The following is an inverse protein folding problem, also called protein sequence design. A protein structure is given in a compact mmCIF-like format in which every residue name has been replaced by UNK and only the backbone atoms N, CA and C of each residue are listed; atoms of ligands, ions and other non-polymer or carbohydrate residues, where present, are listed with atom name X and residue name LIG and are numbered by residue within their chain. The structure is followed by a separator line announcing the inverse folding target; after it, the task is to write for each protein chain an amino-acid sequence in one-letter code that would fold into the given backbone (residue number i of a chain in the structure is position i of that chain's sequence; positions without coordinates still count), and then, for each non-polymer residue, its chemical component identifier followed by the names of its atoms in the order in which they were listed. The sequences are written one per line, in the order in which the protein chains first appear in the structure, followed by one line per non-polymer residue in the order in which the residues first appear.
data_IF_788007907468
#
_entry.id   IF_788007907468
#
_cell.length_a   1.000
_cell.length_b   1.000
_cell.length_c   1.000
_cell.angle_alpha   90.00
_cell.angle_beta   90.00
_cell.angle_gamma   90.00
#
_symmetry.space_group_name_H-M   'P 1'
#
loop_
_entity.id
_entity.type
_entity.pdbx_description
1 polymer ?
#
# COMPACT_ATOMS: atom_id res chain seq x y z
N UNK A 1 21.43 -19.94 3.66
CA UNK A 1 22.54 -18.48 3.89
C UNK A 1 22.31 -17.70 2.73
N UNK A 2 21.40 -16.86 2.72
CA UNK A 2 20.88 -16.04 1.70
C UNK A 2 22.41 -14.95 1.80
N UNK A 3 23.38 -15.12 1.29
CA UNK A 3 24.38 -14.05 0.94
C UNK A 3 24.00 -12.78 0.80
N UNK A 4 24.39 -11.70 1.36
CA UNK A 4 24.35 -10.26 0.95
C UNK A 4 23.94 -9.79 -0.21
N UNK A 5 22.88 -9.88 -0.62
CA UNK A 5 21.74 -10.02 -1.31
C UNK A 5 22.59 -7.87 -2.39
N UNK A 6 24.19 -8.06 -2.55
CA UNK A 6 24.90 -7.29 -3.27
C UNK A 6 24.05 -6.17 -3.85
N UNK A 7 24.51 -4.73 -3.53
CA UNK A 7 24.00 -3.88 -3.91
C UNK A 7 23.98 -3.82 -5.43
N UNK A 8 23.22 -4.31 -5.96
CA UNK A 8 22.69 -3.91 -7.48
C UNK A 8 22.06 -2.16 -6.96
N UNK A 9 23.15 -1.54 -7.67
CA UNK A 9 22.58 0.04 -7.92
C UNK A 9 21.33 -0.45 -8.63
N UNK A 10 20.24 0.19 -7.97
CA UNK A 10 19.08 -0.30 -9.04
C UNK A 10 18.76 1.26 -9.13
N UNK A 11 18.91 1.54 -10.47
CA UNK A 11 18.29 2.51 -11.29
C UNK A 11 16.66 2.40 -10.85
N UNK A 12 16.46 3.77 -9.95
CA UNK A 12 15.25 3.12 -8.78
C UNK A 12 14.19 3.46 -10.06
N UNK A 13 14.92 4.22 -11.19
CA UNK A 13 13.98 5.07 -12.11
C UNK A 13 13.49 4.23 -13.21
N UNK A 14 14.07 3.03 -13.31
CA UNK A 14 14.27 2.11 -14.80
C UNK A 14 12.70 1.01 -14.40
N UNK A 15 12.60 0.18 -13.51
CA UNK A 15 11.62 -0.50 -13.11
C UNK A 15 10.38 0.44 -12.91
N UNK A 16 10.45 1.46 -12.37
CA UNK A 16 9.32 2.39 -12.28
C UNK A 16 8.64 3.30 -13.41
N UNK A 17 9.50 3.38 -14.57
CA UNK A 17 8.86 3.75 -15.67
C UNK A 17 8.34 3.07 -16.52
N UNK A 18 8.63 1.72 -16.22
CA UNK A 18 8.18 0.61 -17.19
C UNK A 18 6.48 -0.10 -16.89
N UNK A 19 5.66 0.42 -17.72
CA UNK A 19 4.71 -0.43 -17.44
C UNK A 19 4.45 -1.25 -18.39
N UNK A 20 4.05 -2.45 -17.71
CA UNK A 20 3.66 -3.85 -18.77
C UNK A 20 2.96 -5.17 -17.74
N UNK A 21 1.58 -4.94 -17.99
CA UNK A 21 0.88 -5.85 -17.63
C UNK A 21 1.01 -7.38 -17.75
N UNK A 22 1.88 -8.25 -16.75
CA UNK A 22 2.74 -9.47 -17.14
C UNK A 22 1.79 -10.18 -16.10
N UNK A 23 1.54 -11.57 -16.43
CA UNK A 23 1.50 -12.56 -15.72
C UNK A 23 2.54 -13.17 -15.18
N UNK A 24 3.18 -13.14 -13.96
CA UNK A 24 4.12 -13.77 -13.23
C UNK A 24 3.83 -14.63 -12.65
N UNK A 25 2.43 -15.27 -12.63
CA UNK A 25 2.22 -16.66 -12.34
C UNK A 25 1.55 -16.90 -11.06
N UNK A 26 1.56 -17.73 -10.11
CA UNK A 26 0.62 -18.06 -8.84
C UNK A 26 1.96 -18.83 -7.80
N UNK A 27 1.44 -18.06 -6.68
CA UNK A 27 2.24 -18.31 -5.29
C UNK A 27 1.71 -19.32 -4.71
N UNK A 28 1.63 -20.16 -3.80
CA UNK A 28 0.74 -21.05 -3.10
C UNK A 28 1.81 -21.66 -1.47
N UNK A 29 3.05 -21.02 -1.66
CA UNK A 29 3.88 -21.59 -1.17
C UNK A 29 4.72 -20.74 -1.06
N UNK A 30 5.90 -20.23 0.14
CA UNK A 30 7.00 -19.45 0.45
C UNK A 30 8.24 -19.73 -0.83
N UNK A 31 8.20 -21.13 -1.13
CA UNK A 31 9.14 -21.98 -2.15
C UNK A 31 9.05 -21.12 -3.24
N UNK A 32 7.34 -20.85 -3.58
CA UNK A 32 7.37 -19.94 -5.61
C UNK A 32 8.23 -18.44 -5.06
N UNK A 33 7.47 -17.92 -3.74
CA UNK A 33 8.28 -16.69 -4.00
C UNK A 33 9.68 -16.44 -3.67
N UNK A 34 10.07 -17.44 -3.00
CA UNK A 34 11.83 -17.67 -3.17
C UNK A 34 12.38 -17.54 -4.13
N UNK A 35 11.35 -18.72 -5.31
CA UNK A 35 12.28 -19.14 -6.72
C UNK A 35 12.18 -17.36 -7.34
N UNK A 36 10.67 -16.74 -7.25
CA UNK A 36 10.64 -15.42 -8.09
C UNK A 36 11.37 -14.55 -7.37
N UNK A 37 11.77 -14.76 -5.94
CA UNK A 37 12.94 -13.45 -5.83
C UNK A 37 14.20 -13.71 -6.04
N UNK A 38 14.63 -14.74 -6.08
CA UNK A 38 15.76 -15.32 -6.58
C UNK A 38 16.08 -15.17 -8.37
N UNK A 39 14.72 -15.12 -8.73
CA UNK A 39 15.27 -15.05 -10.36
C UNK A 39 15.31 -13.67 -10.95
N UNK A 40 14.37 -12.73 -9.66
CA UNK A 40 14.97 -11.60 -9.68
C UNK A 40 16.09 -10.94 -9.40
N UNK A 41 16.90 -11.39 -8.85
CA UNK A 41 18.52 -10.99 -8.40
C UNK A 41 19.41 -11.68 -9.34
N UNK A 42 19.05 -12.76 -9.99
CA UNK A 42 20.15 -13.55 -11.25
C UNK A 42 19.78 -13.37 -12.60
N UNK A 43 18.81 -12.14 -12.75
CA UNK A 43 17.96 -11.97 -14.08
C UNK A 43 18.64 -10.34 -14.30
N UNK A 44 18.96 -9.63 -15.65
CA UNK A 44 18.95 -8.14 -15.54
C UNK A 44 17.63 -7.37 -15.72
N UNK A 45 17.24 -7.65 -14.51
CA UNK A 45 16.08 -6.58 -14.34
C UNK A 45 14.83 -7.35 -13.93
N UNK A 46 14.84 -7.04 -12.39
CA UNK A 46 13.78 -7.93 -11.90
C UNK A 46 13.00 -9.04 -12.74
N UNK A 47 13.57 -10.12 -13.54
CA UNK A 47 12.93 -10.91 -13.90
C UNK A 47 11.73 -10.66 -14.80
N UNK A 48 11.83 -9.39 -15.45
CA UNK A 48 10.64 -9.10 -16.27
C UNK A 48 9.31 -8.67 -15.46
N UNK A 49 9.54 -8.48 -14.26
CA UNK A 49 9.03 -7.75 -13.33
C UNK A 49 8.68 -6.31 -13.91
N UNK A 50 7.68 -5.98 -14.06
CA UNK A 50 7.45 -4.06 -14.57
C UNK A 50 5.90 -3.64 -13.61
N UNK A 51 6.10 -2.23 -13.20
CA UNK A 51 4.64 -1.96 -12.82
C UNK A 51 3.57 -2.34 -13.88
N UNK A 52 2.78 -2.75 -13.06
CA UNK A 52 1.39 -3.36 -13.71
C UNK A 52 1.66 -5.08 -13.73
N UNK A 53 2.65 -5.75 -13.55
CA UNK A 53 3.10 -7.03 -13.88
C UNK A 53 1.62 -7.36 -12.42
N UNK A 54 1.57 -8.99 -12.51
CA UNK A 54 0.71 -9.02 -11.27
C UNK A 54 0.99 -10.78 -11.04
N UNK A 55 0.40 -10.96 -9.48
CA UNK A 55 0.80 -12.64 -9.56
C UNK A 55 -0.31 -13.21 -8.85
N UNK A 56 -0.74 -14.14 -8.81
CA UNK A 56 -1.90 -14.76 -8.12
C UNK A 56 -1.61 -15.27 -6.63
N UNK A 57 -1.41 -14.43 -5.63
CA UNK A 57 -1.34 -15.16 -3.97
C UNK A 57 -2.51 -16.41 -4.06
N UNK A 58 -2.09 -17.43 -3.68
CA UNK A 58 -3.28 -18.01 -3.04
C UNK A 58 -3.07 -18.88 -1.69
N UNK A 59 -3.54 -18.00 -0.97
CA UNK A 59 -3.50 -17.87 1.11
C UNK A 59 -4.41 -18.62 1.29
N UNK A 60 -5.43 -19.38 0.69
CA UNK A 60 -6.46 -20.13 1.28
C UNK A 60 -7.28 -19.44 1.45
N UNK A 61 -7.55 -17.74 1.61
CA UNK A 61 -8.73 -17.46 1.96
C UNK A 61 -9.38 -15.94 1.06
N UNK A 62 -8.46 -15.74 0.70
CA UNK A 62 -9.02 -14.69 -0.20
C UNK A 62 -8.62 -15.05 -2.46
N UNK A 63 -7.11 -15.36 -2.23
CA UNK A 63 -6.62 -16.43 -3.76
C UNK A 63 -7.00 -15.08 -4.34
N UNK A 64 -6.12 -13.87 -4.51
CA UNK A 64 -6.72 -12.78 -5.39
C UNK A 64 -5.46 -12.64 -6.30
N UNK A 65 -5.51 -12.08 -7.44
CA UNK A 65 -4.39 -11.08 -7.87
C UNK A 65 -4.09 -10.00 -7.14
N UNK A 66 -2.74 -10.11 -7.35
CA UNK A 66 -1.67 -8.62 -6.88
C UNK A 66 -1.14 -8.21 -7.98
N UNK A 67 -0.99 -6.94 -8.10
CA UNK A 67 -0.28 -5.87 -9.11
C UNK A 67 0.92 -5.19 -8.27
N UNK A 68 2.28 -5.53 -8.54
CA UNK A 68 3.06 -4.56 -8.44
C UNK A 68 2.68 -2.70 -8.91
N UNK A 69 2.76 -2.41 -7.60
CA UNK A 69 2.49 -0.84 -7.81
C UNK A 69 3.91 -0.10 -7.79
N UNK A 70 4.52 -0.53 -7.42
CA UNK A 70 5.98 0.23 -7.35
C UNK A 70 7.18 -1.17 -6.84
N UNK A 71 8.61 -0.26 -7.31
CA UNK A 71 9.88 -0.94 -6.49
C UNK A 71 10.33 -0.06 -5.64
N UNK A 72 10.40 -0.27 -4.45
CA UNK A 72 11.21 0.51 -3.79
C UNK A 72 10.78 1.82 -3.37
N UNK A 73 9.71 2.18 -3.49
CA UNK A 73 8.43 3.86 -3.11
C UNK A 73 8.68 3.43 -2.00
N UNK A 74 8.14 2.62 -0.80
CA UNK A 74 8.24 2.95 0.48
C UNK A 74 9.46 2.93 1.16
N UNK A 75 11.12 2.80 0.48
CA UNK A 75 11.95 2.83 1.13
C UNK A 75 12.16 3.45 2.27
N UNK A 76 12.00 5.09 1.82
CA UNK A 76 12.42 6.31 2.63
C UNK A 76 10.81 6.66 2.68
N UNK A 77 10.01 6.30 3.86
CA UNK A 77 9.09 6.99 4.27
C UNK A 77 9.37 8.05 4.71
N UNK A 78 7.85 9.17 4.28
CA UNK A 78 8.46 10.24 5.23
C UNK A 78 7.63 10.70 5.17
N UNK A 79 7.66 11.60 5.76
CA UNK A 79 6.47 12.76 6.87
C UNK A 79 6.14 13.95 6.28
N UNK A 80 5.23 14.51 6.08
CA UNK A 80 4.72 15.94 5.73
C UNK A 80 5.97 16.92 6.26
N UNK A 81 6.59 16.65 7.77
CA UNK A 81 7.46 17.51 8.22
C UNK A 81 8.79 17.28 7.92
N UNK A 82 9.30 16.53 7.25
CA UNK A 82 10.48 16.08 7.13
C UNK A 82 11.17 14.26 7.39
N UNK A 83 9.98 14.02 8.33
CA UNK A 83 11.05 13.06 9.21
C UNK A 83 11.05 11.87 8.16
N UNK A 84 11.97 10.89 8.32
CA UNK A 84 11.98 9.86 7.07
C UNK A 84 12.11 8.53 8.27
N UNK A 85 11.85 7.15 7.75
CA UNK A 85 11.89 6.25 7.83
C UNK A 85 12.16 5.36 6.69
N UNK A 86 13.68 4.22 7.08
CA UNK A 86 13.94 3.54 6.47
C UNK A 86 13.28 2.02 6.27
N UNK A 87 12.89 1.68 5.68
CA UNK A 87 11.94 0.25 5.32
C UNK A 87 12.59 -0.62 4.21
N UNK A 88 13.60 -0.16 3.94
CA UNK A 88 14.51 -1.26 3.17
C UNK A 88 14.21 -1.31 1.30
N UNK A 89 14.63 -1.69 0.70
CA UNK A 89 13.93 -2.14 -0.40
C UNK A 89 12.94 -2.81 -0.48
N UNK A 90 12.34 -2.75 -1.54
CA UNK A 90 10.98 -4.28 -1.92
C UNK A 90 9.97 -4.17 -2.41
N UNK A 91 9.09 -4.71 -3.19
CA UNK A 91 7.94 -4.49 -4.00
C UNK A 91 6.89 -4.51 -3.31
N UNK A 92 5.82 -3.59 -3.84
CA UNK A 92 5.08 -2.79 -3.04
C UNK A 92 3.62 -3.39 -3.95
N UNK A 93 2.98 -4.07 -3.68
CA UNK A 93 1.65 -5.20 -4.01
C UNK A 93 0.41 -4.36 -3.62
N UNK A 94 -0.44 -4.58 -4.71
CA UNK A 94 -1.80 -4.36 -4.34
C UNK A 94 -2.90 -5.13 -4.53
N UNK A 95 -4.10 -5.73 -4.55
CA UNK A 95 -4.82 -6.42 -4.97
C UNK A 95 -5.50 -5.38 -5.86
N UNK A 96 -5.36 -6.36 -6.82
CA UNK A 96 -5.72 -6.17 -8.30
C UNK A 96 -7.62 -5.88 -8.11
N UNK A 97 -8.41 -6.72 -7.39
CA UNK A 97 -9.68 -6.63 -7.23
C UNK A 97 -9.83 -6.52 -5.89
N UNK A 98 -11.12 -6.31 -4.91
CA UNK A 98 -11.54 -6.00 -3.45
C UNK A 98 -11.28 -7.87 -2.90
N UNK A 99 -10.82 -7.54 -1.78
CA UNK A 99 -10.50 -8.29 -0.63
C UNK A 99 -11.86 -8.79 -0.17
N UNK A 100 -12.84 -7.68 -0.61
CA UNK A 100 -14.23 -8.27 0.41
C UNK A 100 -14.87 -6.73 0.68
N UNK A 101 -16.04 -6.72 0.94
CA UNK A 101 -16.72 -5.31 2.18
C UNK A 101 -16.39 -5.34 3.39
N UNK A 102 -15.50 -4.68 3.85
CA UNK A 102 -15.33 -4.15 5.11
C UNK A 102 -15.58 -2.88 5.82
N UNK A 103 -16.29 -2.56 6.91
CA UNK A 103 -16.19 -1.11 7.99
C UNK A 103 -14.47 -0.65 8.07
N UNK A 104 -14.95 0.52 7.65
CA UNK A 104 -13.61 1.43 7.67
C UNK A 104 -13.50 1.17 8.74
N UNK A 105 -14.30 1.81 10.14
CA UNK A 105 -14.76 1.71 11.69
C UNK A 105 -16.09 1.61 11.66
N UNK A 106 -16.29 1.44 13.32
CA UNK A 106 -17.84 0.89 13.36
C UNK A 106 -18.43 2.48 13.37
N UNK A 107 -18.77 3.38 14.33
CA UNK A 107 -19.16 4.32 14.18
C UNK A 107 -18.52 5.94 14.95
N UNK A 108 -17.47 5.73 15.02
CA UNK A 108 -16.32 6.94 14.89
C UNK A 108 -14.97 6.83 14.97
N UNK A 109 -14.56 7.84 13.66
CA UNK A 109 -13.62 8.20 13.53
C UNK A 109 -12.33 8.48 14.61
N UNK A 110 -12.84 9.58 15.61
CA UNK A 110 -12.16 9.63 16.61
C UNK A 110 -10.66 9.75 16.74
N UNK A 111 -10.53 8.32 16.42
CA UNK A 111 -9.51 7.62 16.62
C UNK A 111 -7.96 7.65 15.67
N UNK A 112 -8.84 8.22 14.59
CA UNK A 112 -7.87 8.64 13.43
C UNK A 112 -7.62 6.69 12.38
N UNK A 113 -7.12 6.63 11.48
CA UNK A 113 -6.98 5.19 10.85
C UNK A 113 -6.25 4.57 11.69
N UNK A 114 -5.39 5.01 12.58
CA UNK A 114 -4.48 4.37 13.38
C UNK A 114 -5.56 3.41 14.83
N UNK A 115 -6.38 3.85 15.04
CA UNK A 115 -7.37 3.38 15.77
C UNK A 115 -8.29 2.66 15.33
N UNK A 116 -8.88 2.85 13.93
CA UNK A 116 -10.32 2.18 13.14
C UNK A 116 -10.71 0.57 12.94
N UNK A 117 -11.27 0.12 12.71
CA UNK A 117 -11.20 -1.43 13.00
C UNK A 117 -10.69 -2.22 11.86
N UNK A 118 -10.76 -1.19 10.41
CA UNK A 118 -10.17 -1.93 9.72
C UNK A 118 -8.33 -1.96 9.45
N UNK A 119 -8.13 -1.03 10.64
CA UNK A 119 -6.61 -0.96 10.66
C UNK A 119 -5.97 -1.95 11.56
N UNK A 120 -7.14 -1.99 12.86
CA UNK A 120 -6.76 -3.03 13.86
C UNK A 120 -7.31 -4.22 13.83
N UNK A 121 -8.11 -4.70 13.22
CA UNK A 121 -8.73 -6.28 13.03
C UNK A 121 -8.55 -6.67 11.29
N UNK A 122 -9.47 -5.77 10.59
CA UNK A 122 -9.16 -6.73 9.16
C UNK A 122 -7.76 -6.82 8.68
N UNK A 123 -6.63 -5.50 8.68
CA UNK A 123 -5.72 -5.74 7.96
C UNK A 123 -4.81 -6.65 8.45
N UNK A 124 -4.88 -6.63 9.65
CA UNK A 124 -3.95 -8.01 10.78
C UNK A 124 -4.14 -9.23 10.48
N UNK A 125 -5.41 -9.34 9.85
CA UNK A 125 -6.25 -10.47 9.58
C UNK A 125 -5.97 -11.10 8.07
N UNK A 126 -5.89 -10.18 7.24
CA UNK A 126 -5.00 -10.15 5.61
C UNK A 126 -4.05 -10.52 5.68
N UNK A 127 -2.85 -10.12 6.21
CA UNK A 127 -2.02 -9.96 6.90
C UNK A 127 -1.34 -11.64 6.97
N UNK A 128 -1.96 -12.25 8.46
CA UNK A 128 -1.99 -13.48 8.97
C UNK A 128 -2.32 -14.72 7.74
N UNK A 129 -2.95 -14.50 6.79
CA UNK A 129 -3.40 -14.80 5.61
C UNK A 129 -2.13 -14.88 4.31
N UNK A 130 -1.96 -13.92 4.06
CA UNK A 130 -0.96 -13.94 3.13
C UNK A 130 1.03 -14.23 3.96
N UNK A 131 0.66 -14.19 5.55
CA UNK A 131 1.97 -15.09 5.58
C UNK A 131 2.34 -15.91 5.50
N UNK A 132 1.18 -16.82 5.47
CA UNK A 132 1.25 -18.48 4.94
C UNK A 132 1.68 -18.37 3.33
N UNK A 133 1.52 -17.84 2.69
CA UNK A 133 2.55 -17.87 1.41
C UNK A 133 3.84 -17.25 1.21
N UNK A 134 3.66 -16.08 1.85
CA UNK A 134 4.88 -15.15 1.64
C UNK A 134 5.99 -14.96 2.68
N UNK A 135 5.62 -15.78 3.91
CA UNK A 135 6.18 -16.44 5.04
C UNK A 135 7.05 -14.50 5.34
N UNK A 136 8.20 -15.09 5.83
CA UNK A 136 8.83 -13.66 5.88
C UNK A 136 9.36 -12.66 5.19
N UNK A 137 9.09 -13.12 3.98
CA UNK A 137 8.85 -11.76 2.59
C UNK A 137 8.43 -10.82 2.68
N UNK A 138 7.17 -11.63 3.57
CA UNK A 138 6.54 -10.02 4.05
C UNK A 138 6.79 -9.68 5.17
N UNK A 139 7.28 -8.55 4.68
CA UNK A 139 7.84 -7.30 5.88
C UNK A 139 7.15 -6.20 6.32
N UNK A 140 7.40 -6.07 7.75
CA UNK A 140 6.95 -4.90 8.45
C UNK A 140 7.35 -3.54 8.03
N UNK A 141 6.73 -2.40 7.82
CA UNK A 141 7.28 -1.06 7.27
C UNK A 141 6.34 -0.55 8.31
N UNK A 142 7.57 0.91 8.35
CA UNK A 142 7.32 2.13 9.22
C UNK A 142 6.08 3.13 8.52
N UNK A 143 5.31 2.97 8.81
CA UNK A 143 3.64 4.01 8.30
C UNK A 143 3.45 5.20 9.35
N UNK A 144 3.36 6.44 9.01
CA UNK A 144 2.64 7.35 9.43
C UNK A 144 1.12 7.21 9.50
N UNK A 145 0.68 7.07 10.94
CA UNK A 145 -0.99 6.85 11.02
C UNK A 145 -1.30 7.98 11.58
N UNK A 146 -2.31 8.64 11.12
CA UNK A 146 -3.35 9.76 12.38
C UNK A 146 -3.94 9.14 13.58
N UNK A 147 -3.90 9.43 14.49
CA UNK A 147 -4.47 8.77 15.97
C UNK A 147 -5.77 9.65 16.14
N UNK A 148 -5.84 10.77 15.60
CA UNK A 148 -6.98 11.54 15.82
C UNK A 148 -7.97 12.66 14.79
N UNK A 149 -8.42 13.12 15.21
CA UNK A 149 -9.01 14.12 14.20
C UNK A 149 -9.75 15.31 14.99
N UNK A 150 -9.51 16.45 14.01
CA UNK A 150 -9.90 17.78 14.80
C UNK A 150 -11.69 17.67 14.67
N UNK A 151 -12.15 18.96 15.04
CA UNK A 151 -13.42 18.97 15.19
C UNK A 151 -13.76 18.81 13.72
N UNK A 152 -13.84 19.39 12.35
CA UNK A 152 -14.07 19.91 11.37
C UNK A 152 -13.62 18.08 10.52
N UNK A 153 -13.21 16.60 11.50
CA UNK A 153 -13.13 15.73 10.65
C UNK A 153 -11.87 15.77 9.86
N UNK A 154 -11.08 16.01 10.12
CA UNK A 154 -9.58 16.53 9.26
C UNK A 154 -8.60 15.03 9.89
N UNK A 155 -7.75 14.45 9.67
CA UNK A 155 -6.67 14.48 11.16
C UNK A 155 -5.84 15.12 11.22
N UNK A 156 -5.26 15.32 12.56
CA UNK A 156 -4.84 16.46 13.09
C UNK A 156 -3.59 15.69 13.95
N UNK A 157 -3.18 14.53 14.45
CA UNK A 157 -2.28 14.04 15.45
C UNK A 157 -2.19 12.65 14.29
N UNK A 158 -0.69 12.25 14.48
CA UNK A 158 -0.06 11.00 13.85
C UNK A 158 1.29 10.18 14.62
N UNK A 159 1.17 9.26 14.76
CA UNK A 159 2.01 8.64 15.23
C UNK A 159 2.50 7.54 14.06
N UNK A 160 4.10 7.48 14.07
CA UNK A 160 4.57 5.93 13.68
C UNK A 160 4.90 4.52 13.96
N UNK A 161 4.23 3.74 13.25
CA UNK A 161 4.22 2.34 13.57
C UNK A 161 4.70 1.94 13.05
N UNK A 162 4.50 0.62 12.94
CA UNK A 162 4.65 -0.40 11.88
C UNK A 162 3.45 -1.71 11.24
N UNK A 163 3.47 -1.92 10.41
CA UNK A 163 2.46 -2.63 10.14
C UNK A 163 2.99 -3.38 8.21
N UNK A 164 1.88 -4.71 8.39
CA UNK A 164 2.50 -5.39 6.99
C UNK A 164 1.53 -5.22 6.20
N UNK A 165 0.30 -4.49 6.37
CA UNK A 165 -0.75 -4.50 5.03
C UNK A 165 -1.08 -2.97 6.09
N UNK A 166 -1.19 -1.98 4.92
CA UNK A 166 -1.81 -0.57 4.93
C UNK A 166 -3.44 -0.44 4.10
N UNK A 167 -4.15 0.62 4.36
CA UNK A 167 -4.34 1.28 3.11
C UNK A 167 -3.87 2.05 2.93
N UNK A 168 -3.90 2.14 1.38
CA UNK A 168 -3.23 3.05 0.77
C UNK A 168 -3.76 4.34 0.76
N UNK A 169 -2.68 6.16 0.99
CA UNK A 169 -3.08 6.98 1.48
C UNK A 169 -3.74 7.43 0.68
N UNK A 170 -4.24 9.16 0.42
CA UNK A 170 -4.83 9.77 -0.65
C UNK A 170 -3.25 10.18 -1.43
N UNK A 171 -2.18 10.35 -1.12
CA UNK A 171 -1.09 11.05 -1.63
C UNK A 171 -0.20 9.85 -2.51
N UNK A 172 -0.40 8.20 -2.30
CA UNK A 172 -0.32 7.63 -2.62
C UNK A 172 -0.83 7.09 -4.15
N UNK A 173 -1.82 7.58 -4.32
CA UNK A 173 -3.13 7.01 -5.27
C UNK A 173 -2.98 8.78 -6.33
N UNK A 174 -3.17 9.52 -5.87
CA UNK A 174 -3.39 11.12 -6.75
C UNK A 174 -2.18 11.81 -6.61
N UNK A 175 -1.33 11.84 -5.68
CA UNK A 175 -0.36 12.19 -5.88
C UNK A 175 -0.51 13.91 -4.92
N UNK A 176 -1.75 13.86 -4.80
CA UNK A 176 -1.81 15.37 -3.99
C UNK A 176 -2.80 15.17 -2.54
N UNK A 177 -2.81 16.42 -1.86
CA UNK A 177 -3.60 16.38 -0.71
C UNK A 177 -5.00 16.39 -0.88
N UNK A 178 -5.73 15.57 -0.20
CA UNK A 178 -7.19 15.28 -0.25
C UNK A 178 -8.05 16.31 0.18
N UNK A 179 -7.52 17.46 1.15
CA UNK A 179 -7.74 18.60 1.60
C UNK A 179 -7.20 19.72 1.31
N UNK A 180 -8.06 20.88 1.64
CA UNK A 180 -7.82 22.62 1.31
C UNK A 180 -6.95 22.87 2.25
N UNK A 181 -6.64 22.30 2.92
CA UNK A 181 -5.73 22.79 4.76
C UNK A 181 -4.75 22.91 4.20
N UNK A 182 -3.67 22.77 3.25
CA UNK A 182 -2.45 22.42 3.07
C UNK A 182 -1.71 21.51 4.08
N UNK A 183 -2.48 20.29 4.50
CA UNK A 183 -2.27 19.62 5.60
C UNK A 183 -2.09 18.27 4.83
N UNK A 184 -1.49 17.05 4.67
CA UNK A 184 -1.26 15.71 4.26
C UNK A 184 -2.44 15.19 5.37
N UNK A 185 -3.77 14.36 4.66
CA UNK A 185 -4.65 13.93 5.66
C UNK A 185 -4.29 13.41 6.56
N UNK A 186 -3.15 12.01 6.08
CA UNK A 186 -2.35 10.98 6.67
C UNK A 186 -1.05 11.08 7.17
N UNK A 187 -0.81 12.75 7.55
CA UNK A 187 0.64 12.72 7.90
C UNK A 187 1.87 12.67 7.52
N UNK A 188 1.80 11.98 5.91
CA UNK A 188 2.95 11.94 4.50
C UNK A 188 2.84 12.62 3.82
N UNK A 189 4.05 12.78 3.63
CA UNK A 189 4.50 13.35 2.15
C UNK A 189 3.69 12.77 1.06
N UNK A 190 3.52 13.92 0.03
CA UNK A 190 2.92 13.57 -1.23
C UNK A 190 4.13 12.78 -2.04
N UNK A 191 3.53 11.57 -2.10
CA UNK A 191 4.11 10.85 -3.48
C UNK A 191 3.18 9.82 -3.89
N UNK A 192 3.08 9.36 -5.36
CA UNK A 192 2.48 8.54 -6.14
C UNK A 192 3.22 7.68 -6.10
N UNK A 193 2.09 6.36 -6.12
CA UNK A 193 2.83 4.88 -6.48
C UNK A 193 2.68 5.39 -7.76
N UNK A 194 3.93 4.25 -8.15
CA UNK A 194 3.93 4.19 -9.82
C UNK A 194 3.02 3.82 -10.89
N UNK A 195 2.18 2.84 -10.40
CA UNK A 195 1.13 2.35 -10.58
C UNK A 195 0.14 3.31 -11.38
N UNK A 196 0.02 4.64 -10.22
CA UNK A 196 -1.26 5.13 -10.64
C UNK A 196 -0.36 6.60 -11.59
N UNK A 197 0.58 6.60 -12.08
CA UNK A 197 1.07 7.37 -13.54
C UNK A 197 0.58 7.01 -14.94
N UNK A 198 -0.03 5.76 -14.37
CA UNK A 198 -0.56 4.97 -15.62
C UNK A 198 -2.13 5.03 -15.91
N UNK A 199 -2.45 5.85 -16.89
CA UNK A 199 -3.63 5.89 -17.27
C UNK A 199 -5.09 4.94 -17.54
N UNK A 200 -3.89 3.78 -17.80
CA UNK A 200 -4.48 2.27 -17.82
C UNK A 200 -5.02 1.67 -16.97
N UNK A 201 -4.91 1.77 -15.48
CA UNK A 201 -5.02 1.56 -14.59
C UNK A 201 -6.42 2.11 -13.68
N UNK A 202 -7.01 1.24 -13.06
CA UNK A 202 -8.14 1.61 -12.65
C UNK A 202 -8.66 0.21 -11.65
N UNK A 203 -9.29 1.04 -10.76
CA UNK A 203 -9.98 -0.38 -9.55
C UNK A 203 -11.42 -0.02 -10.08
N UNK A 204 -11.83 -1.87 -10.44
CA UNK A 204 -13.10 -2.71 -10.65
C UNK A 204 -14.04 -1.89 -9.45
N UNK A 205 -13.58 -1.04 -8.76
CA UNK A 205 -14.78 -1.43 -7.11
C UNK A 205 -14.59 -0.26 -6.44
N UNK A 206 -15.36 0.31 -5.62
CA UNK A 206 -15.11 1.49 -4.58
C UNK A 206 -14.32 0.32 -3.63
N UNK A 207 -12.93 1.37 -3.21
CA UNK A 207 -11.75 1.36 -2.52
C UNK A 207 -12.01 2.59 -1.38
N UNK A 208 -11.15 2.10 0.06
CA UNK A 208 -11.19 2.62 0.98
C UNK A 208 -9.61 3.41 0.86
N UNK A 209 -9.51 4.54 1.13
CA UNK A 209 -7.88 5.35 1.39
C UNK A 209 -7.95 5.39 3.19
N UNK A 210 -7.22 5.84 3.71
CA UNK A 210 -6.43 5.94 5.16
C UNK A 210 -6.52 7.39 5.63
N UNK A 211 -6.79 8.26 4.74
CA UNK A 211 -7.06 9.48 4.71
C UNK A 211 -8.47 9.90 5.32
N UNK A 212 -8.74 11.05 6.13
CA UNK A 212 -9.95 11.59 6.80
C UNK A 212 -10.06 12.89 5.57
N UNK A 213 -11.19 12.71 5.62
CA UNK A 213 -11.36 13.74 4.86
C UNK A 213 -12.56 15.40 4.79
N UNK A 214 -12.75 15.25 6.45
CA UNK A 214 -13.31 16.34 6.79
C UNK A 214 -14.86 15.98 6.92
N UNK A 215 -15.65 17.27 7.05
CA UNK A 215 -17.12 17.26 7.00
C UNK A 215 -17.33 17.84 6.11
N UNK A 216 -18.50 17.22 5.08
CA UNK A 216 -19.70 17.47 4.33
C UNK A 216 -20.83 16.81 4.47
N UNK A 217 -21.62 17.09 5.30
CA UNK A 217 -22.94 17.13 5.40
C UNK A 217 -23.35 16.02 5.89
N UNK A 218 -22.69 14.51 6.62
CA UNK A 218 -22.92 13.60 7.47
C UNK A 218 -22.37 13.27 8.66
N UNK A 219 -22.94 13.09 9.93
CA UNK A 219 -23.04 13.09 11.82
C UNK A 219 -21.79 12.15 11.75
N UNK A 220 -20.72 11.33 10.83
CA UNK A 220 -19.90 10.84 10.96
C UNK A 220 -18.96 10.87 9.60
N UNK A 221 -17.45 11.13 10.43
CA UNK A 221 -16.82 11.49 9.53
C UNK A 221 -16.03 10.60 8.63
N UNK A 222 -16.02 11.08 7.06
CA UNK A 222 -16.03 10.85 6.00
C UNK A 222 -14.94 10.45 5.69
N UNK A 223 -14.31 9.12 5.06
CA UNK A 223 -13.36 8.80 4.61
C UNK A 223 -13.18 8.88 2.87
N UNK A 224 -11.89 9.08 2.41
CA UNK A 224 -11.76 8.88 0.64
C UNK A 224 -12.03 7.42 0.36
N UNK A 225 -12.58 7.21 -0.43
CA UNK A 225 -13.11 6.25 -1.67
C UNK A 225 -12.90 6.17 -2.76
N UNK A 226 -12.15 5.41 -3.54
CA UNK A 226 -12.06 5.49 -5.00
C UNK A 226 -13.23 5.46 -5.86
N UNK A 227 -13.40 6.03 -6.31
CA UNK A 227 -14.86 5.47 -7.67
C UNK A 227 -13.93 4.68 -9.10
N UNK A 228 -14.61 4.59 -9.51
CA UNK A 228 -13.88 3.79 -11.01
C UNK A 228 -14.50 4.43 -12.44
N UNK A 229 -15.73 5.50 -11.99
CA UNK A 229 -15.79 6.06 -12.86
C UNK A 229 -15.02 7.53 -13.26
N UNK A 230 -13.99 7.24 -13.79
CA UNK A 230 -13.01 8.48 -14.43
C UNK A 230 -14.24 9.35 -15.34
#
# INVERSE_FOLDING_TARGET
MLGDMGQRPIDSSTPNTRYISQNLGTWSSTTDVENFLYSCCHDTGYYGATIGSYVTIKDGTYNKQWVIAGFDCEKNHKASDGNIKDNGYGICLIPKSSLGSFAWDGSNTSKGYAGSTINTSTLPTVATNLKKVLGNHLVQRNVLLSTGRDSNYYANDYTWTTAYCTLMSTGQVTGTFASNRNKYDDGEANYKLPLFNYETWSFDVWAWLRGLCGINVINNGVVYGLTTSG
#
